data_IF_533576097473
#
_entry.id   IF_533576097473
#
_cell.length_a   1.000
_cell.length_b   1.000
_cell.length_c   1.000
_cell.angle_alpha   90.00
_cell.angle_beta   90.00
_cell.angle_gamma   90.00
#
_symmetry.space_group_name_H-M   'P 1'
#
loop_
_entity.id
_entity.type
_entity.pdbx_description
1 polymer ?
#
# COMPACT_ATOMS: atom_id res chain seq x y z
N UNK A 1 19.23 -19.56 -26.58
CA UNK A 1 17.76 -18.61 -26.16
C UNK A 1 18.06 -17.01 -25.45
N UNK A 2 17.79 -16.08 -25.89
CA UNK A 2 17.60 -15.26 -25.54
C UNK A 2 17.20 -14.85 -23.98
N UNK A 3 17.54 -14.29 -23.20
CA UNK A 3 17.13 -14.03 -21.73
C UNK A 3 15.95 -12.91 -21.39
N UNK A 4 15.01 -13.53 -21.08
CA UNK A 4 13.77 -12.80 -20.87
C UNK A 4 13.37 -11.58 -20.26
N UNK A 5 13.49 -10.61 -21.14
CA UNK A 5 13.30 -9.21 -20.47
C UNK A 5 12.60 -9.11 -19.03
N UNK A 6 13.28 -8.45 -17.67
CA UNK A 6 12.74 -8.12 -16.40
C UNK A 6 11.62 -7.04 -16.63
N UNK A 7 10.41 -6.74 -15.59
CA UNK A 7 9.54 -6.12 -15.71
C UNK A 7 10.65 -4.22 -15.23
N UNK A 8 11.69 -4.60 -14.47
CA UNK A 8 12.77 -3.26 -14.10
C UNK A 8 13.51 -2.89 -15.27
N UNK A 9 13.72 -3.91 -16.30
CA UNK A 9 14.38 -3.17 -17.73
C UNK A 9 13.73 -3.13 -18.65
N UNK A 10 12.20 -2.92 -18.28
CA UNK A 10 11.16 -2.20 -19.55
C UNK A 10 11.12 -0.74 -19.37
N UNK A 11 11.70 -0.07 -20.55
CA UNK A 11 10.86 1.61 -20.46
C UNK A 11 9.64 1.89 -20.41
N UNK A 12 9.57 3.02 -19.83
CA UNK A 12 7.66 3.56 -19.83
C UNK A 12 7.16 3.23 -21.30
N UNK A 13 8.03 3.58 -22.29
CA UNK A 13 6.74 3.04 -23.49
C UNK A 13 6.77 1.98 -23.98
N UNK A 14 7.81 1.24 -23.49
CA UNK A 14 7.47 -0.04 -24.14
C UNK A 14 6.43 -0.74 -22.96
N UNK A 15 6.17 -0.33 -21.59
CA UNK A 15 5.03 -0.88 -20.73
C UNK A 15 4.04 -0.03 -21.43
N UNK A 16 3.68 0.95 -22.34
CA UNK A 16 2.83 1.43 -22.56
C UNK A 16 2.52 0.97 -23.61
N UNK A 17 3.36 0.36 -25.08
CA UNK A 17 3.14 -0.58 -25.70
C UNK A 17 2.42 -1.92 -25.44
N UNK A 18 3.21 -2.51 -24.80
CA UNK A 18 2.04 -3.73 -24.30
C UNK A 18 1.06 -3.33 -23.34
N UNK A 19 0.95 -2.70 -22.78
CA UNK A 19 -0.74 -2.52 -22.01
C UNK A 19 -1.53 -2.19 -23.32
N UNK A 20 -1.12 -1.21 -23.94
CA UNK A 20 -2.18 -0.91 -25.07
C UNK A 20 -2.39 -2.08 -26.11
N UNK A 21 -1.37 -2.89 -26.08
CA UNK A 21 -1.36 -4.30 -26.85
C UNK A 21 -2.40 -5.21 -26.40
N UNK A 22 -2.26 -5.55 -24.98
CA UNK A 22 -2.79 -5.98 -24.05
C UNK A 22 -4.88 -5.72 -24.33
N UNK A 23 -5.26 -4.32 -23.72
CA UNK A 23 -6.27 -3.96 -24.01
C UNK A 23 -7.12 -3.54 -25.43
N UNK A 24 -6.35 -3.73 -26.48
CA UNK A 24 -6.94 -3.46 -27.96
C UNK A 24 -7.91 -5.07 -28.48
N UNK A 25 -7.83 -5.69 -27.22
CA UNK A 25 -7.93 -7.17 -27.79
C UNK A 25 -7.38 -7.89 -29.03
N UNK A 26 -6.63 -7.36 -30.14
CA UNK A 26 -6.15 -7.50 -31.22
C UNK A 26 -5.02 -8.77 -31.50
N UNK A 27 -4.37 -9.07 -30.23
CA UNK A 27 -2.84 -9.71 -29.94
C UNK A 27 -3.45 -10.83 -29.03
N UNK A 28 -3.17 -11.81 -28.97
CA UNK A 28 -3.20 -12.99 -27.74
C UNK A 28 -2.05 -12.91 -27.04
N UNK A 29 -2.32 -13.15 -25.76
CA UNK A 29 -1.39 -13.13 -24.68
C UNK A 29 0.37 -13.64 -24.72
N UNK A 30 0.13 -14.69 -26.01
CA UNK A 30 1.34 -15.69 -26.47
C UNK A 30 1.94 -14.42 -27.45
N UNK A 31 1.46 -14.03 -27.84
CA UNK A 31 2.26 -13.01 -29.20
C UNK A 31 2.80 -11.82 -28.68
N UNK A 32 1.60 -11.56 -27.68
CA UNK A 32 2.33 -10.03 -26.84
C UNK A 32 4.06 -10.47 -26.01
N UNK A 33 3.79 -11.71 -25.49
CA UNK A 33 5.01 -12.18 -24.82
C UNK A 33 6.20 -12.39 -25.18
N UNK A 34 6.36 -12.99 -26.85
CA UNK A 34 6.76 -13.12 -27.60
C UNK A 34 7.59 -12.11 -28.75
N UNK A 35 6.44 -11.36 -28.82
CA UNK A 35 6.86 -10.19 -29.43
C UNK A 35 7.80 -8.98 -28.60
N UNK A 36 7.54 -9.13 -27.49
CA UNK A 36 8.18 -8.30 -26.22
C UNK A 36 9.63 -9.21 -25.53
N UNK A 37 9.48 -10.07 -25.88
CA UNK A 37 10.49 -11.08 -25.23
C UNK A 37 10.43 -11.03 -23.36
N UNK A 38 9.13 -11.25 -23.29
CA UNK A 38 8.97 -10.89 -21.51
C UNK A 38 8.00 -12.33 -20.77
N UNK A 39 7.90 -12.48 -19.54
CA UNK A 39 7.12 -13.40 -19.31
C UNK A 39 6.18 -13.57 -19.12
N UNK A 40 4.85 -14.06 -18.54
CA UNK A 40 3.44 -13.83 -17.82
C UNK A 40 3.31 -13.14 -16.54
N UNK A 41 4.97 -13.43 -15.69
CA UNK A 41 5.04 -12.86 -14.56
C UNK A 41 4.99 -10.92 -14.98
N UNK A 42 5.86 -10.65 -16.00
CA UNK A 42 6.46 -9.24 -16.34
C UNK A 42 5.08 -8.52 -17.56
N UNK A 43 4.41 -9.55 -18.17
CA UNK A 43 3.44 -8.87 -18.27
C UNK A 43 2.08 -8.81 -17.80
N UNK A 44 1.86 -9.36 -17.13
CA UNK A 44 0.70 -9.17 -15.81
C UNK A 44 1.11 -8.04 -14.98
N UNK A 45 2.41 -7.89 -14.55
CA UNK A 45 2.81 -6.54 -13.70
C UNK A 45 3.19 -5.53 -14.72
N UNK A 46 3.29 -5.65 -15.61
CA UNK A 46 3.07 -4.55 -16.61
C UNK A 46 1.36 -4.10 -16.89
N UNK A 47 0.77 -4.64 -17.07
CA UNK A 47 -0.57 -4.28 -17.36
C UNK A 47 -1.44 -3.58 -15.72
N UNK A 48 -1.28 -4.12 -14.51
CA UNK A 48 -1.59 -3.83 -13.21
C UNK A 48 -1.10 -2.66 -12.63
N UNK A 49 -0.08 -2.44 -13.34
CA UNK A 49 1.13 -1.00 -13.24
C UNK A 49 0.49 0.00 -13.63
N UNK A 50 0.10 -0.38 -14.87
CA UNK A 50 -0.31 0.84 -15.94
C UNK A 50 -1.37 0.79 -15.28
N UNK A 51 -2.65 0.39 -15.35
CA UNK A 51 -3.88 0.29 -14.58
C UNK A 51 -3.97 1.02 -13.43
N UNK A 52 -2.95 0.79 -12.34
CA UNK A 52 -2.85 1.78 -11.61
C UNK A 52 -2.43 3.22 -11.74
N UNK A 53 -1.59 2.97 -12.36
CA UNK A 53 -1.11 4.80 -12.77
C UNK A 53 -2.46 5.42 -13.63
N UNK A 54 -3.01 4.76 -14.57
CA UNK A 54 -4.39 5.56 -15.16
C UNK A 54 -5.39 5.48 -13.98
N UNK A 55 -5.39 4.95 -13.17
CA UNK A 55 -6.45 4.85 -11.72
C UNK A 55 -5.53 6.16 -11.27
N UNK A 56 -5.05 6.58 -11.12
CA UNK A 56 -4.05 8.07 -9.78
C UNK A 56 -4.57 8.80 -10.90
N UNK A 57 -4.02 8.76 -12.17
CA UNK A 57 -4.68 10.29 -13.38
C UNK A 57 -5.98 10.67 -13.52
N UNK A 58 -6.59 9.56 -13.40
CA UNK A 58 -8.14 9.72 -13.58
C UNK A 58 -9.22 9.82 -12.44
N UNK A 59 -8.59 9.40 -11.57
CA UNK A 59 -8.78 10.01 -10.37
C UNK A 59 -8.47 10.75 -8.75
N UNK A 60 -7.32 11.47 -9.59
CA UNK A 60 -6.64 12.63 -8.90
C UNK A 60 -5.80 11.77 -7.50
N UNK A 61 -5.47 10.59 -7.21
CA UNK A 61 -5.24 10.12 -6.65
C UNK A 61 -3.48 10.25 -6.45
N UNK A 62 -2.67 11.29 -6.30
CA UNK A 62 -1.23 11.25 -6.18
C UNK A 62 -0.60 10.39 -5.36
N UNK A 63 0.36 9.89 -5.76
CA UNK A 63 0.95 9.44 -4.20
C UNK A 63 1.24 9.83 -3.52
N UNK A 64 0.98 9.35 -2.28
CA UNK A 64 1.33 10.77 -1.08
C UNK A 64 2.45 10.67 -1.16
N UNK A 65 3.43 11.50 -1.46
CA UNK A 65 4.71 11.60 -1.11
C UNK A 65 4.87 13.07 -0.14
N UNK A 66 5.03 12.54 1.29
CA UNK A 66 4.64 13.53 2.40
C UNK A 66 6.06 14.62 2.74
N UNK A 67 6.00 15.78 2.53
CA UNK A 67 6.81 16.91 2.28
C UNK A 67 6.77 17.35 3.70
N UNK A 68 5.85 17.10 4.91
CA UNK A 68 5.76 17.93 5.97
C UNK A 68 5.48 17.08 6.66
N UNK A 69 5.46 16.84 8.24
CA UNK A 69 5.45 15.87 9.00
C UNK A 69 4.36 15.96 10.13
N UNK A 70 3.25 15.12 9.39
CA UNK A 70 1.72 15.34 10.23
C UNK A 70 1.73 14.97 11.67
N UNK A 71 2.58 14.95 12.64
CA UNK A 71 3.19 15.01 13.92
C UNK A 71 3.67 16.23 14.25
N UNK A 72 4.53 16.89 13.75
CA UNK A 72 6.02 18.02 14.43
C UNK A 72 5.78 19.48 13.40
N UNK A 73 4.98 19.09 12.11
CA UNK A 73 4.97 20.10 10.78
C UNK A 73 6.64 20.35 10.54
N UNK A 74 7.70 19.59 10.57
CA UNK A 74 9.18 19.45 10.74
C UNK A 74 9.07 18.64 9.21
N UNK A 75 10.55 19.18 8.50
CA UNK A 75 10.21 18.82 7.28
C UNK A 75 10.74 17.40 6.88
N UNK A 76 10.15 16.60 5.90
CA UNK A 76 9.93 15.13 5.54
C UNK A 76 11.32 15.36 4.46
N UNK A 77 12.10 13.88 4.45
CA UNK A 77 12.88 13.31 3.74
C UNK A 77 12.64 11.86 3.24
N UNK A 78 12.85 11.44 1.76
CA UNK A 78 12.82 10.73 1.66
C UNK A 78 14.23 9.71 1.71
N UNK A 79 14.42 8.77 1.95
CA UNK A 79 15.94 7.94 2.07
C UNK A 79 15.58 6.61 2.12
N UNK A 80 16.65 5.86 2.04
CA UNK A 80 16.89 4.12 1.96
C UNK A 80 16.36 3.86 3.24
N UNK A 81 15.80 2.45 3.78
CA UNK A 81 15.54 2.23 4.71
C UNK A 81 15.53 0.23 4.49
N UNK A 82 16.68 -0.04 5.26
CA UNK A 82 16.45 -1.27 5.54
C UNK A 82 15.38 -1.88 6.67
N UNK A 83 14.96 -1.63 6.93
CA UNK A 83 13.27 -1.61 7.74
C UNK A 83 12.35 -1.53 7.05
N UNK A 84 12.16 -1.08 5.86
CA UNK A 84 10.91 -1.45 5.06
C UNK A 84 11.45 -2.10 4.10
N UNK A 85 10.05 -2.77 3.68
CA UNK A 85 10.04 -3.87 2.52
C UNK A 85 10.39 -3.17 0.96
N UNK A 86 10.14 -2.44 0.97
CA UNK A 86 10.83 -1.34 -0.18
C UNK A 86 11.76 -1.01 -0.84
N UNK A 87 12.69 -0.87 0.67
CA UNK A 87 13.50 -0.14 1.08
C UNK A 87 14.17 1.20 1.14
N UNK A 88 13.17 1.91 0.84
CA UNK A 88 12.62 3.18 1.32
C UNK A 88 11.76 3.58 1.93
N UNK A 89 11.72 4.87 2.61
CA UNK A 89 11.04 5.68 3.89
C UNK A 89 10.96 6.89 3.64
N UNK A 90 9.79 7.94 4.25
CA UNK A 90 10.03 9.21 4.89
C UNK A 90 10.30 9.04 6.26
N UNK A 91 11.13 9.85 6.34
CA UNK A 91 11.77 11.01 7.44
C UNK A 91 11.25 12.26 8.12
N UNK A 92 11.08 12.25 9.43
CA UNK A 92 10.69 13.36 9.69
C UNK A 92 12.61 14.21 9.75
N UNK A 93 13.03 15.11 9.97
CA UNK A 93 14.14 15.21 10.56
C UNK A 93 14.41 15.91 11.56
N UNK A 94 13.27 16.93 12.08
CA UNK A 94 12.71 17.08 13.61
C UNK A 94 12.61 15.91 14.61
N UNK A 95 11.18 14.95 14.51
CA UNK A 95 10.96 14.46 15.70
C UNK A 95 11.16 12.61 15.10
N UNK A 96 11.82 12.77 13.96
CA UNK A 96 12.12 11.56 13.51
C UNK A 96 10.85 10.01 13.33
N UNK A 97 9.94 10.87 13.37
CA UNK A 97 9.00 9.71 12.99
C UNK A 97 9.48 9.48 11.58
N UNK A 98 8.51 8.19 11.39
CA UNK A 98 9.00 7.61 9.95
C UNK A 98 7.42 6.72 9.22
N UNK A 99 7.80 6.79 7.92
CA UNK A 99 6.85 6.15 7.45
C UNK A 99 7.14 5.24 5.73
N UNK A 100 7.27 3.62 6.12
CA UNK A 100 7.57 3.06 5.01
C UNK A 100 6.54 3.11 3.46
N UNK A 101 7.29 2.93 2.42
CA UNK A 101 6.89 3.34 1.18
C UNK A 101 6.35 1.44 0.06
N UNK A 102 5.86 2.04 -0.66
CA UNK A 102 4.88 0.79 -1.35
C UNK A 102 5.99 0.25 -1.93
N UNK A 103 6.46 -1.31 -1.76
CA UNK A 103 7.34 -2.02 -2.85
C UNK A 103 7.12 -2.04 -3.93
N UNK A 104 6.28 -1.46 -4.90
CA UNK A 104 5.73 -1.50 -6.04
C UNK A 104 5.82 -0.07 -6.51
N UNK A 105 5.81 0.56 -5.77
CA UNK A 105 5.51 2.69 -5.53
C UNK A 105 6.64 2.99 -4.90
N UNK A 106 7.62 2.99 -4.99
CA UNK A 106 9.27 3.49 -3.77
C UNK A 106 8.80 4.89 -3.08
N UNK A 107 8.02 5.75 -4.19
CA UNK A 107 7.75 6.98 -3.73
C UNK A 107 6.37 7.21 -2.82
N UNK A 108 5.48 6.33 -2.93
CA UNK A 108 4.45 6.07 -2.59
C UNK A 108 4.27 5.58 -1.17
N UNK A 109 3.86 6.76 -0.03
CA UNK A 109 4.10 6.01 1.32
C UNK A 109 2.58 5.50 1.48
N UNK A 110 3.05 4.36 2.61
CA UNK A 110 2.38 3.39 3.00
C UNK A 110 1.08 3.75 3.74
N UNK A 111 1.00 5.47 4.45
CA UNK A 111 0.27 6.18 4.78
C UNK A 111 1.07 7.59 6.15
N UNK A 112 0.36 7.84 7.37
CA UNK A 112 1.29 8.83 7.29
C UNK A 112 2.10 8.29 8.28
N UNK A 113 3.28 9.51 8.39
CA UNK A 113 4.36 9.10 9.29
C UNK A 113 3.92 8.88 10.58
N UNK A 114 4.68 8.05 11.40
CA UNK A 114 5.08 7.59 12.99
C UNK A 114 5.72 7.64 14.04
N UNK A 115 5.78 8.13 14.65
CA UNK A 115 6.61 7.97 16.17
C UNK A 115 6.61 6.65 16.45
N UNK A 116 7.50 6.46 17.34
CA UNK A 116 7.90 5.07 18.31
C UNK A 116 6.43 4.56 18.67
N UNK A 117 5.38 5.00 19.24
CA UNK A 117 4.10 5.18 20.10
C UNK A 117 2.95 4.52 19.19
N UNK A 118 2.90 5.80 17.86
CA UNK A 118 2.11 5.34 16.94
C UNK A 118 2.05 3.78 16.36
N UNK A 119 3.52 3.66 15.81
CA UNK A 119 3.90 2.32 15.47
C UNK A 119 3.57 1.18 16.38
N UNK A 120 3.92 1.53 17.37
CA UNK A 120 3.61 0.33 18.60
C UNK A 120 2.13 0.18 18.90
N UNK A 121 0.91 1.20 18.61
CA UNK A 121 -0.37 1.20 18.70
C UNK A 121 -0.43 0.46 17.51
N UNK A 122 0.11 0.61 16.56
CA UNK A 122 -0.48 -0.26 15.36
C UNK A 122 -0.38 -1.39 14.94
N UNK A 123 0.94 -1.67 15.66
CA UNK A 123 1.44 -3.18 15.80
C UNK A 123 0.59 -3.86 16.18
N UNK A 124 0.21 -3.49 17.51
CA UNK A 124 -0.71 -3.90 18.81
C UNK A 124 -2.13 -3.75 18.05
N UNK A 125 -2.32 -3.03 17.20
CA UNK A 125 -4.16 -3.09 16.75
C UNK A 125 -3.95 -4.38 15.59
N UNK A 126 -2.92 -4.82 15.02
CA UNK A 126 -2.83 -5.28 14.05
C UNK A 126 -2.69 -6.78 15.05
N UNK A 127 -2.44 -7.55 15.40
CA UNK A 127 -2.12 -8.53 16.49
C UNK A 127 -3.65 -8.87 17.13
N UNK A 128 -4.46 -8.06 17.32
CA UNK A 128 -5.68 -8.25 17.59
C UNK A 128 -6.74 -8.35 16.12
N UNK A 129 -6.33 -7.68 15.36
CA UNK A 129 -7.04 -7.23 14.34
C UNK A 129 -7.27 -8.53 13.36
N UNK A 130 -6.04 -9.11 13.11
CA UNK A 130 -5.78 -10.27 12.27
C UNK A 130 -6.02 -11.77 12.80
N UNK A 131 -6.70 -11.53 14.56
CA UNK A 131 -7.24 -12.87 14.69
C UNK A 131 -8.94 -12.50 14.63
N UNK A 132 -9.16 -11.48 14.29
CA UNK A 132 -10.32 -11.26 13.67
C UNK A 132 -10.87 -11.93 12.36
N UNK A 133 -10.41 -12.55 11.70
CA UNK A 133 -10.33 -12.70 10.11
C UNK A 133 -9.83 -13.71 9.65
N UNK A 134 -10.18 -14.76 8.77
CA UNK A 134 -9.86 -15.79 8.11
C UNK A 134 -9.32 -15.48 6.46
N UNK A 135 -10.33 -15.09 5.88
CA UNK A 135 -9.73 -14.36 4.55
C UNK A 135 -10.05 -13.19 4.45
N UNK A 136 -10.26 -12.93 2.90
CA UNK A 136 -9.93 -11.19 2.29
C UNK A 136 -11.08 -10.72 2.79
N UNK A 137 -12.32 -11.00 2.67
CA UNK A 137 -13.90 -10.44 2.32
C UNK A 137 -14.10 -10.57 3.87
N UNK A 138 -14.03 -11.12 5.03
CA UNK A 138 -14.09 -10.91 6.20
C UNK A 138 -13.23 -9.54 6.44
N UNK A 139 -11.46 -9.69 6.29
CA UNK A 139 -11.20 -8.46 6.50
C UNK A 139 -11.68 -7.52 6.33
N UNK A 140 -12.14 -7.45 4.99
CA UNK A 140 -12.98 -5.84 4.27
C UNK A 140 -14.20 -5.72 5.50
N UNK A 141 -14.84 -6.53 5.50
CA UNK A 141 -16.13 -6.42 6.66
C UNK A 141 -15.59 -5.87 8.37
N UNK A 142 -14.20 -6.47 8.52
CA UNK A 142 -13.71 -5.90 9.73
C UNK A 142 -13.80 -4.07 9.76
N UNK A 143 -12.72 -3.88 8.78
CA UNK A 143 -12.32 -3.22 8.19
C UNK A 143 -13.84 -1.30 8.24
N UNK A 144 -14.95 -1.77 7.57
CA UNK A 144 -16.29 -1.60 7.28
C UNK A 144 -17.00 -1.34 8.17
N UNK A 145 -16.75 -2.13 9.59
CA UNK A 145 -17.44 -2.72 10.78
C UNK A 145 -16.64 -1.23 11.96
N UNK A 146 -15.06 -1.05 11.72
CA UNK A 146 -14.37 -0.09 12.07
C UNK A 146 -14.46 0.98 11.76
N UNK A 147 -15.10 1.42 10.87
CA UNK A 147 -14.61 2.84 10.03
C UNK A 147 -16.31 3.00 10.60
N UNK A 148 -17.63 2.25 10.51
CA UNK A 148 -18.76 2.51 11.43
C UNK A 148 -18.79 2.85 13.00
N UNK A 149 -17.89 2.19 13.41
CA UNK A 149 -17.46 2.42 14.94
C UNK A 149 -17.00 3.46 15.76
N UNK A 150 -16.15 4.27 14.53
CA UNK A 150 -15.25 5.07 14.95
C UNK A 150 -16.09 6.58 13.47
N UNK A 151 -16.74 6.37 13.48
CA UNK A 151 -18.41 7.35 12.44
C UNK A 151 -16.98 7.94 11.76
N UNK A 152 -16.34 7.10 10.63
CA UNK A 152 -15.46 7.40 9.38
C UNK A 152 -15.94 6.59 8.22
N UNK A 153 -15.47 7.32 7.17
CA UNK A 153 -16.06 6.89 5.60
C UNK A 153 -15.30 5.65 5.75
N UNK A 154 -13.99 5.73 5.68
CA UNK A 154 -13.14 4.43 5.39
C UNK A 154 -12.28 4.55 6.69
N UNK A 155 -11.42 3.28 6.76
CA UNK A 155 -10.92 2.88 8.16
C UNK A 155 -8.99 2.13 7.29
N UNK A 156 -8.11 2.85 7.65
CA UNK A 156 -6.94 2.19 7.63
C UNK A 156 -5.89 2.54 8.94
N UNK A 157 -5.07 1.50 9.53
CA UNK A 157 -4.61 2.09 11.04
C UNK A 157 -3.25 2.95 10.36
N UNK A 158 -2.79 2.95 9.22
CA UNK A 158 -1.84 3.64 8.59
C UNK A 158 -2.36 5.36 8.33
N UNK A 159 -3.51 5.32 8.38
CA UNK A 159 -4.11 7.03 8.70
C UNK A 159 -4.67 7.53 9.71
N UNK A 160 -4.57 6.70 10.91
CA UNK A 160 -5.05 6.81 12.14
C UNK A 160 -4.26 7.85 13.00
N UNK A 161 -4.60 8.32 13.86
CA UNK A 161 -4.10 9.36 14.66
C UNK A 161 -4.08 8.72 16.45
N UNK A 162 -3.05 8.89 17.67
CA UNK A 162 -3.22 8.01 18.16
C UNK A 162 -4.24 7.84 19.61
N UNK A 163 -4.89 8.81 19.02
CA UNK A 163 -6.71 8.89 19.25
C UNK A 163 -7.29 7.51 19.22
N UNK A 164 -7.48 8.14 17.53
CA UNK A 164 -8.04 6.93 17.33
C UNK A 164 -7.74 5.73 16.69
N UNK A 165 -6.20 5.60 17.01
CA UNK A 165 -5.83 4.04 17.79
C UNK A 165 -6.11 3.42 18.64
N UNK A 166 -5.98 4.35 19.62
CA UNK A 166 -6.48 4.06 21.11
C UNK A 166 -7.53 3.42 21.41
N UNK A 167 -9.00 4.02 20.57
CA UNK A 167 -10.32 3.77 20.06
C UNK A 167 -10.33 3.03 19.47
N UNK A 168 -10.00 2.31 18.16
CA UNK A 168 -9.82 1.41 17.62
C UNK A 168 -9.28 0.09 18.29
N UNK A 169 -8.03 0.01 19.30
CA UNK A 169 -7.88 -0.85 20.06
C UNK A 169 -8.59 -1.64 21.33
N UNK A 170 -9.64 -0.65 21.35
CA UNK A 170 -10.26 -0.67 22.84
C UNK A 170 -11.73 -1.48 21.75
N UNK A 171 -12.00 -1.32 20.53
CA UNK A 171 -13.14 -1.86 20.00
C UNK A 171 -12.58 -3.15 19.61
N UNK A 172 -11.93 -3.52 19.08
CA UNK A 172 -11.22 -4.54 18.60
C UNK A 172 -10.84 -5.61 19.26
N UNK A 173 -9.76 -5.17 20.41
CA UNK A 173 -10.29 -6.42 21.89
C UNK A 173 -11.68 -6.85 22.44
N UNK A 174 -12.67 -5.81 22.70
CA UNK A 174 -13.88 -5.94 22.51
C UNK A 174 -14.44 -7.06 21.93
N UNK A 175 -14.39 -6.87 20.41
CA UNK A 175 -14.79 -7.96 19.45
C UNK A 175 -14.20 -9.09 19.36
N UNK A 176 -12.71 -9.01 19.59
CA UNK A 176 -12.01 -10.41 19.93
C UNK A 176 -12.53 -11.27 21.23
N UNK A 177 -13.21 -10.44 22.38
CA UNK A 177 -13.84 -11.16 23.23
C UNK A 177 -14.63 -11.72 23.24
N UNK A 178 -15.97 -11.04 22.44
CA UNK A 178 -16.79 -11.74 21.76
C UNK A 178 -17.28 -12.59 21.33
N UNK A 179 -16.05 -12.50 19.89
CA UNK A 179 -16.09 -13.75 18.88
C UNK A 179 -15.09 -15.10 19.92
N UNK A 180 -14.81 -14.91 21.00
CA UNK A 180 -14.29 -16.23 21.51
C UNK A 180 -14.69 -16.74 22.80
N UNK A 181 -15.67 -15.45 23.74
CA UNK A 181 -16.71 -16.17 24.32
C UNK A 181 -15.46 -16.16 26.24
N UNK A 182 -14.68 -15.22 25.90
CA UNK A 182 -13.80 -14.65 27.05
C UNK A 182 -14.21 -13.72 27.85
#
# INVERSE_FOLDING_TARGET
MSKLISYQKLTHQQRMSIYNEVKSDLFLKKEIKVKHNISDYTLNKTVREIEKLIQYKLYGVVPKEPTECNICGGKVRFNKCSKSKSGFAYYCTNCHAWVGTNPNHPREALGELGNHETRTLRRELHTWFDKLWRNREERAMYYDKLAVALNKSECHFSQMTIEELNKALVIVKKWWREKYDI
#
